data_IF_359527309434
#
_entry.id   IF_359527309434
#
_cell.length_a   1.000
_cell.length_b   1.000
_cell.length_c   1.000
_cell.angle_alpha   90.00
_cell.angle_beta   90.00
_cell.angle_gamma   90.00
#
_symmetry.space_group_name_H-M   'P 1'
#
loop_
_entity.id
_entity.type
_entity.pdbx_description
1 polymer ?
#
# COMPACT_ATOMS: atom_id res chain seq x y z
N UNK A 1 -39.61 17.74 -12.18
CA UNK A 1 -39.44 18.03 -10.36
C UNK A 1 -38.87 17.08 -9.42
N UNK A 2 -38.55 15.70 -10.27
CA UNK A 2 -38.60 14.41 -8.94
C UNK A 2 -36.42 14.17 -9.48
N UNK A 3 -35.70 15.45 -10.59
CA UNK A 3 -34.69 15.28 -10.92
C UNK A 3 -33.62 16.68 -9.38
N UNK A 4 -33.98 17.01 -8.48
CA UNK A 4 -34.19 17.80 -7.77
C UNK A 4 -33.23 17.02 -6.62
N UNK A 5 -31.77 17.51 -6.03
CA UNK A 5 -31.40 16.10 -4.80
C UNK A 5 -31.99 17.30 -3.90
N UNK A 6 -32.07 18.44 -3.72
CA UNK A 6 -33.29 19.01 -2.21
C UNK A 6 -34.46 19.57 -2.91
N UNK A 7 -35.47 19.58 -1.62
CA UNK A 7 -36.71 19.94 -1.99
C UNK A 7 -36.63 21.18 -1.12
N UNK A 8 -37.17 22.01 -1.74
CA UNK A 8 -37.81 23.16 -0.86
C UNK A 8 -39.26 22.74 -0.82
N UNK A 9 -39.89 23.44 0.52
CA UNK A 9 -41.41 23.16 0.53
C UNK A 9 -42.43 23.25 -0.65
N UNK A 10 -42.12 24.52 -1.51
CA UNK A 10 -42.66 24.94 -2.85
C UNK A 10 -42.38 23.92 -3.88
N UNK A 11 -41.32 22.73 -4.32
CA UNK A 11 -41.35 21.99 -4.96
C UNK A 11 -41.67 20.73 -4.26
N UNK A 12 -41.82 20.33 -3.05
CA UNK A 12 -42.58 19.28 -2.37
C UNK A 12 -44.26 19.54 -2.69
N UNK A 13 -44.84 20.66 -2.26
CA UNK A 13 -46.54 21.03 -2.89
C UNK A 13 -46.32 20.93 -4.23
N UNK A 14 -45.55 21.11 -4.90
CA UNK A 14 -45.60 20.68 -6.39
C UNK A 14 -45.72 18.84 -7.13
N UNK A 15 -44.87 18.05 -6.53
CA UNK A 15 -44.44 16.71 -6.21
C UNK A 15 -45.81 16.37 -5.64
N UNK A 16 -46.43 16.81 -4.83
CA UNK A 16 -47.59 16.01 -3.97
C UNK A 16 -48.64 16.42 -5.18
N UNK A 17 -48.76 17.45 -5.89
CA UNK A 17 -49.99 18.04 -7.08
C UNK A 17 -49.77 16.98 -8.25
N UNK A 18 -48.69 17.25 -8.58
CA UNK A 18 -48.21 16.19 -9.25
C UNK A 18 -48.68 14.79 -9.57
N UNK A 19 -48.34 14.10 -8.37
CA UNK A 19 -48.74 12.93 -8.02
C UNK A 19 -50.47 12.90 -7.65
N UNK A 20 -51.42 13.46 -6.92
CA UNK A 20 -52.30 14.08 -7.29
C UNK A 20 -52.89 13.79 -8.77
N UNK A 21 -52.47 14.35 -9.79
CA UNK A 21 -52.76 14.37 -11.10
C UNK A 21 -52.64 13.43 -11.73
N UNK A 22 -51.43 12.50 -11.26
CA UNK A 22 -51.45 10.93 -11.95
C UNK A 22 -52.45 9.99 -11.36
N UNK A 23 -52.63 10.07 -9.66
CA UNK A 23 -54.05 9.77 -9.23
C UNK A 23 -55.23 9.40 -9.76
N UNK A 24 -55.01 10.77 -10.21
CA UNK A 24 -56.90 11.03 -10.54
C UNK A 24 -56.72 10.62 -12.20
N UNK A 25 -55.86 10.64 -12.85
CA UNK A 25 -55.96 10.07 -14.27
C UNK A 25 -55.41 8.92 -14.45
N UNK A 26 -54.51 8.19 -13.99
CA UNK A 26 -54.46 6.45 -13.92
C UNK A 26 -55.47 5.79 -14.66
N UNK A 27 -56.33 5.62 -14.02
CA UNK A 27 -57.69 4.58 -14.64
C UNK A 27 -57.75 4.91 -16.04
N UNK A 28 -57.89 5.66 -16.49
CA UNK A 28 -57.65 5.80 -18.15
C UNK A 28 -56.88 4.51 -18.98
N UNK A 29 -55.48 4.55 -18.17
CA UNK A 29 -54.77 3.65 -18.97
C UNK A 29 -55.31 1.88 -19.06
N UNK A 30 -56.47 1.86 -17.80
CA UNK A 30 -57.00 0.62 -17.71
C UNK A 30 -58.26 0.57 -18.64
N UNK A 31 -58.51 1.67 -18.62
CA UNK A 31 -60.11 1.67 -19.58
C UNK A 31 -59.59 1.61 -21.23
N UNK A 32 -58.50 2.34 -21.65
CA UNK A 32 -57.73 1.91 -22.88
C UNK A 32 -56.97 0.56 -22.74
N UNK A 33 -56.86 -0.73 -21.48
CA UNK A 33 -56.93 -1.92 -21.74
C UNK A 33 -54.93 -1.88 -21.92
N UNK A 34 -54.10 -0.95 -22.11
CA UNK A 34 -53.26 -0.70 -21.93
C UNK A 34 -52.20 -1.31 -20.63
N UNK A 35 -52.78 -1.08 -19.69
CA UNK A 35 -52.40 -2.08 -18.32
C UNK A 35 -53.73 -2.84 -16.68
N UNK A 36 -53.16 -3.68 -16.44
CA UNK A 36 -54.41 -4.43 -15.91
C UNK A 36 -54.43 -3.84 -14.72
N UNK A 37 -53.61 -3.20 -13.52
CA UNK A 37 -53.49 -2.61 -12.31
C UNK A 37 -52.40 -1.53 -12.21
N UNK A 38 -51.93 -0.87 -11.55
CA UNK A 38 -50.76 0.19 -11.32
C UNK A 38 -50.57 -0.48 -9.55
N UNK A 39 -50.82 -1.53 -9.08
CA UNK A 39 -49.95 -2.03 -7.78
C UNK A 39 -48.74 -2.16 -8.25
N UNK A 40 -48.05 -1.18 -8.44
CA UNK A 40 -46.46 -1.45 -8.81
C UNK A 40 -45.78 -0.80 -7.49
N UNK A 41 -44.64 -1.51 -6.70
CA UNK A 41 -44.12 -1.33 -5.47
C UNK A 41 -43.34 0.38 -5.60
N UNK A 42 -42.59 0.58 -6.79
CA UNK A 42 -42.02 1.84 -7.08
C UNK A 42 -42.76 3.31 -6.78
N UNK A 43 -44.41 3.04 -7.33
CA UNK A 43 -45.64 3.72 -7.39
C UNK A 43 -46.29 4.27 -6.02
N UNK A 44 -45.84 2.84 -5.55
CA UNK A 44 -46.73 3.32 -4.05
C UNK A 44 -45.81 3.86 -3.17
N UNK A 45 -44.47 3.64 -3.55
CA UNK A 45 -43.55 4.32 -2.95
C UNK A 45 -43.21 5.82 -2.72
N UNK A 46 -43.91 6.23 -3.87
CA UNK A 46 -44.05 7.71 -4.06
C UNK A 46 -45.16 8.28 -2.88
N UNK A 47 -46.14 7.93 -2.84
CA UNK A 47 -47.12 8.05 -1.77
C UNK A 47 -46.03 8.62 -0.35
N UNK A 48 -45.25 7.98 -0.19
CA UNK A 48 -44.64 8.52 1.08
C UNK A 48 -43.28 8.80 0.93
N UNK A 49 -43.04 9.46 -0.04
CA UNK A 49 -41.79 10.47 -0.30
C UNK A 49 -41.98 11.67 0.01
N UNK A 50 -42.76 12.63 0.30
CA UNK A 50 -43.51 13.95 0.69
C UNK A 50 -42.97 13.57 2.15
N UNK A 51 -43.86 12.82 2.96
CA UNK A 51 -43.94 12.70 4.23
C UNK A 51 -42.20 12.40 4.54
N UNK A 52 -41.87 11.55 3.89
CA UNK A 52 -40.25 11.17 4.04
C UNK A 52 -39.31 12.15 4.08
N UNK A 53 -39.50 12.85 2.97
CA UNK A 53 -38.44 13.97 3.11
C UNK A 53 -38.79 15.31 3.98
N UNK A 54 -39.80 15.02 4.64
CA UNK A 54 -40.24 16.43 5.68
C UNK A 54 -39.71 15.63 7.14
N UNK A 55 -39.68 14.49 7.15
CA UNK A 55 -39.48 13.79 8.45
C UNK A 55 -37.84 13.67 8.50
N UNK A 56 -37.31 13.37 7.46
CA UNK A 56 -36.03 12.42 7.01
C UNK A 56 -35.01 13.26 6.77
N UNK A 57 -35.48 14.91 6.15
CA UNK A 57 -34.58 15.60 5.46
C UNK A 57 -34.39 15.35 3.77
N UNK A 58 -33.18 15.97 3.19
CA UNK A 58 -32.84 15.43 1.72
C UNK A 58 -32.62 14.00 1.49
N UNK A 59 -33.30 13.85 0.44
CA UNK A 59 -33.21 12.66 0.29
C UNK A 59 -31.30 12.20 -0.49
N UNK A 60 -30.76 12.52 0.11
CA UNK A 60 -29.48 12.94 -1.08
C UNK A 60 -28.46 11.60 -0.49
N UNK A 61 -28.75 11.81 1.14
CA UNK A 61 -28.48 10.44 1.95
C UNK A 61 -28.27 9.55 1.90
N UNK A 62 -29.90 9.08 1.29
CA UNK A 62 -30.38 7.70 0.79
C UNK A 62 -30.37 7.34 0.10
N UNK A 63 -29.09 7.52 -1.18
CA UNK A 63 -29.11 6.80 -2.68
C UNK A 63 -28.65 5.90 -2.76
N UNK A 64 -28.79 4.81 -3.12
CA UNK A 64 -27.90 4.27 -4.54
C UNK A 64 -26.68 4.21 -4.18
N UNK A 65 -26.18 5.28 -4.40
CA UNK A 65 -25.28 5.94 -6.03
C UNK A 65 -23.77 5.65 -5.38
N UNK A 66 -23.55 6.51 -4.00
CA UNK A 66 -22.52 5.94 -3.24
C UNK A 66 -21.68 4.65 -3.11
N UNK A 67 -23.06 3.88 -2.64
CA UNK A 67 -22.30 2.88 -1.89
C UNK A 67 -21.70 1.14 -3.25
N UNK A 68 -23.16 1.86 -4.98
CA UNK A 68 -23.01 1.27 -6.23
C UNK A 68 -21.29 1.31 -6.54
N UNK A 69 -21.16 3.25 -6.52
CA UNK A 69 -19.58 3.12 -6.95
C UNK A 69 -18.46 2.82 -6.01
N UNK A 70 -18.68 2.93 -4.94
CA UNK A 70 -17.74 1.95 -4.30
C UNK A 70 -17.49 0.51 -4.32
N UNK A 71 -18.69 -0.13 -4.36
CA UNK A 71 -18.97 -2.03 -5.14
C UNK A 71 -18.07 -2.06 -6.47
N UNK A 72 -18.12 -0.76 -7.79
CA UNK A 72 -17.06 -0.90 -8.43
C UNK A 72 -15.84 -0.84 -8.07
N UNK A 73 -15.27 -0.01 -7.39
CA UNK A 73 -13.86 0.25 -6.83
C UNK A 73 -13.26 -1.17 -6.09
N UNK A 74 -14.08 -1.27 -4.85
CA UNK A 74 -13.86 -2.60 -4.08
C UNK A 74 -14.30 -3.75 -4.08
N UNK A 75 -15.21 -3.92 -5.08
CA UNK A 75 -15.70 -5.38 -5.26
C UNK A 75 -14.96 -5.69 -6.64
N UNK A 76 -16.43 -5.16 -7.55
CA UNK A 76 -15.98 -5.32 -8.87
C UNK A 76 -14.11 -5.49 -9.41
N UNK A 77 -13.36 -4.45 -9.07
CA UNK A 77 -11.96 -4.12 -9.37
C UNK A 77 -11.08 -5.44 -9.02
N UNK A 78 -11.52 -5.83 -7.54
CA UNK A 78 -10.75 -6.62 -6.55
C UNK A 78 -11.24 -7.90 -7.25
N UNK A 79 -12.26 -8.33 -7.33
CA UNK A 79 -12.94 -9.20 -7.67
C UNK A 79 -12.26 -9.67 -9.35
N UNK A 80 -12.04 -8.72 -10.36
CA UNK A 80 -11.46 -8.92 -11.61
C UNK A 80 -10.13 -9.40 -11.85
N UNK A 81 -9.77 -8.58 -10.59
CA UNK A 81 -7.78 -8.96 -10.24
C UNK A 81 -7.32 -10.36 -9.83
N UNK A 82 -8.29 -10.53 -9.36
CA UNK A 82 -8.03 -12.09 -8.59
C UNK A 82 -8.33 -13.74 -9.90
N UNK A 83 -7.80 -14.61 -8.88
CA UNK A 83 -8.49 -15.67 -9.35
C UNK A 83 -9.58 -16.82 -9.01
N UNK A 84 -10.70 -15.86 -8.49
CA UNK A 84 -12.01 -15.69 -8.31
C UNK A 84 -12.31 -17.37 -7.26
N UNK A 85 -10.84 -17.98 -6.56
CA UNK A 85 -11.25 -18.76 -5.55
C UNK A 85 -10.98 -18.60 -4.29
N UNK A 86 -11.67 -18.87 -3.45
CA UNK A 86 -11.57 -17.99 -2.04
C UNK A 86 -11.65 -16.49 -1.79
N UNK A 87 -12.54 -15.45 -3.25
CA UNK A 87 -12.22 -14.81 -3.59
C UNK A 87 -11.76 -13.16 -1.90
N UNK A 88 -13.05 -13.95 -0.94
CA UNK A 88 -13.21 -12.82 0.05
C UNK A 88 -11.46 -12.44 0.90
N UNK A 89 -10.98 -13.53 0.99
CA UNK A 89 -9.44 -13.45 1.53
C UNK A 89 -8.66 -13.08 0.61
N UNK A 90 -8.71 -12.98 -0.67
CA UNK A 90 -7.96 -12.28 -1.44
C UNK A 90 -8.50 -10.65 -1.77
N UNK A 91 -9.41 -10.45 -1.84
CA UNK A 91 -10.20 -9.10 -2.03
C UNK A 91 -10.21 -8.39 -0.84
N UNK A 92 -9.80 -8.99 0.19
CA UNK A 92 -9.05 -7.86 1.73
C UNK A 92 -8.04 -7.97 1.35
N UNK A 93 -6.92 -9.17 1.37
CA UNK A 93 -5.48 -8.25 0.64
C UNK A 93 -5.44 -7.53 0.03
N UNK A 94 -5.72 -7.46 -1.39
CA UNK A 94 -5.97 -6.43 -2.53
C UNK A 94 -6.42 -5.40 -1.84
N UNK A 95 -7.42 -5.08 -1.45
CA UNK A 95 -8.19 -4.00 -0.65
C UNK A 95 -6.71 -2.77 0.26
N UNK A 96 -6.26 -4.02 1.18
CA UNK A 96 -5.13 -3.39 2.04
C UNK A 96 -3.73 -3.09 1.44
N UNK A 97 -3.76 -3.75 0.46
CA UNK A 97 -2.79 -3.20 -0.36
C UNK A 97 -2.43 -2.26 -1.31
N UNK A 98 -3.99 -1.98 -2.00
CA UNK A 98 -4.49 -0.49 -2.74
C UNK A 98 -4.30 0.78 -1.73
N UNK A 99 -4.82 0.46 -0.51
CA UNK A 99 -5.04 1.49 0.88
C UNK A 99 -3.65 1.75 1.43
N UNK A 100 -2.45 0.78 1.42
CA UNK A 100 -1.19 1.35 1.54
C UNK A 100 -0.66 1.83 0.47
N UNK A 101 -0.98 1.95 -0.63
CA UNK A 101 -0.35 2.63 -1.82
C UNK A 101 -0.55 3.87 -1.69
N UNK A 102 -1.88 4.12 -1.23
CA UNK A 102 -2.36 5.42 -1.41
C UNK A 102 -2.73 6.16 -0.31
N UNK A 103 -2.12 5.60 0.99
CA UNK A 103 -1.37 6.51 1.85
C UNK A 103 -0.19 6.53 2.19
N UNK A 104 0.85 5.74 1.26
CA UNK A 104 2.02 5.93 0.70
C UNK A 104 2.08 7.21 -0.36
N UNK A 105 1.86 7.37 -1.29
CA UNK A 105 1.45 8.22 -1.81
C UNK A 105 1.26 9.60 -1.52
N UNK A 106 0.05 9.92 -0.22
CA UNK A 106 -0.10 10.70 0.10
C UNK A 106 0.92 11.23 1.00
N UNK A 107 1.52 10.45 1.62
CA UNK A 107 2.49 10.64 1.98
C UNK A 107 3.75 11.49 1.26
N UNK A 108 4.39 10.60 0.08
CA UNK A 108 5.40 11.18 -0.59
C UNK A 108 4.52 12.75 -1.03
N UNK A 109 3.95 12.54 -1.29
CA UNK A 109 3.00 14.14 -2.23
C UNK A 109 3.14 15.31 -0.66
N UNK A 110 2.99 15.25 -0.01
CA UNK A 110 3.25 15.38 1.17
C UNK A 110 4.41 15.86 1.74
N UNK A 111 5.56 14.89 1.28
CA UNK A 111 7.02 15.39 1.93
C UNK A 111 7.27 16.33 1.13
N UNK A 112 7.76 17.46 1.71
CA UNK A 112 8.55 18.32 0.80
C UNK A 112 9.78 18.06 0.80
N UNK A 113 10.55 18.75 -0.34
CA UNK A 113 11.93 17.91 -0.75
C UNK A 113 13.09 18.61 0.45
N UNK A 114 12.67 18.81 1.24
CA UNK A 114 13.61 19.41 2.76
C UNK A 114 13.38 18.66 3.98
N UNK A 115 12.73 17.11 3.88
CA UNK A 115 12.48 15.89 5.03
C UNK A 115 13.13 15.15 4.80
N UNK A 116 14.31 15.21 5.19
CA UNK A 116 15.49 13.85 5.05
C UNK A 116 14.51 13.10 6.56
N UNK A 117 13.98 11.97 5.92
CA UNK A 117 13.79 10.61 6.86
C UNK A 117 15.43 9.88 7.74
N UNK A 118 15.73 10.41 8.67
CA UNK A 118 16.77 9.65 9.39
C UNK A 118 16.38 8.32 9.77
N UNK A 119 17.44 7.31 9.08
CA UNK A 119 17.44 5.63 9.56
C UNK A 119 18.56 5.91 10.63
N UNK A 120 17.86 5.32 11.78
CA UNK A 120 18.57 5.22 13.06
C UNK A 120 18.85 3.74 13.56
N UNK A 121 20.28 3.38 13.63
CA UNK A 121 20.32 2.49 14.11
C UNK A 121 20.19 2.05 15.66
N UNK A 122 19.85 0.53 15.94
CA UNK A 122 20.03 0.97 17.62
C UNK A 122 21.33 1.43 18.28
N UNK A 123 21.78 1.40 19.67
CA UNK A 123 22.82 1.95 20.09
C UNK A 123 23.99 0.52 19.79
N UNK A 124 23.31 -0.77 19.46
CA UNK A 124 24.39 -2.27 20.24
C UNK A 124 23.40 -2.77 18.63
N UNK A 125 24.80 -3.23 18.23
CA UNK A 125 24.74 -4.50 17.14
C UNK A 125 23.63 -5.65 17.86
N UNK A 126 22.79 -6.30 17.19
CA UNK A 126 22.12 -7.55 17.52
C UNK A 126 22.85 -9.21 17.56
N UNK A 127 23.58 -8.61 16.43
CA UNK A 127 24.39 -9.94 16.39
C UNK A 127 26.16 -9.71 16.35
N UNK A 128 26.92 -9.10 17.32
CA UNK A 128 28.36 -8.35 17.45
C UNK A 128 29.22 -9.10 16.64
N UNK A 129 29.50 -10.59 16.20
CA UNK A 129 30.24 -10.93 15.59
C UNK A 129 30.16 -12.44 14.68
N UNK A 130 29.38 -11.71 13.72
CA UNK A 130 29.34 -12.19 12.61
C UNK A 130 30.15 -12.87 11.37
N UNK A 131 30.52 -14.13 11.11
CA UNK A 131 31.37 -14.22 9.74
C UNK A 131 30.96 -13.73 8.68
N UNK A 132 31.11 -13.36 7.38
CA UNK A 132 31.17 -13.57 6.36
C UNK A 132 30.30 -14.99 5.57
N UNK A 133 31.43 -15.66 6.09
CA UNK A 133 30.47 -17.35 5.50
C UNK A 133 29.27 -17.61 6.31
N UNK A 134 28.86 -16.60 7.75
CA UNK A 134 27.60 -17.14 8.23
C UNK A 134 26.61 -16.05 7.64
N UNK A 135 27.39 -14.91 7.02
CA UNK A 135 26.14 -14.07 6.66
C UNK A 135 25.90 -14.68 5.06
N UNK A 136 26.74 -14.90 4.04
CA UNK A 136 26.24 -15.79 2.86
C UNK A 136 25.22 -16.77 3.34
N UNK A 137 25.70 -17.96 3.97
CA UNK A 137 24.57 -19.15 4.19
C UNK A 137 23.38 -18.81 5.18
N UNK A 138 23.74 -18.14 6.57
CA UNK A 138 22.72 -17.68 6.97
C UNK A 138 21.83 -16.70 6.57
N UNK A 139 21.95 -15.77 6.56
CA UNK A 139 21.31 -14.64 6.00
C UNK A 139 21.08 -14.49 4.16
N UNK A 140 21.67 -15.25 4.03
CA UNK A 140 21.27 -15.63 2.32
C UNK A 140 22.01 -14.56 1.27
N UNK A 141 22.93 -14.03 1.92
CA UNK A 141 23.33 -12.62 0.89
C UNK A 141 24.78 -13.33 0.09
N UNK A 142 24.35 -14.05 -0.57
CA UNK A 142 25.47 -14.92 -1.78
C UNK A 142 26.21 -14.53 -2.03
N UNK A 143 26.39 -12.83 -2.79
CA UNK A 143 28.03 -12.23 -2.77
C UNK A 143 27.86 -10.82 -1.99
N UNK A 144 28.16 -11.53 -0.99
CA UNK A 144 28.72 -10.62 -0.27
C UNK A 144 30.23 -10.07 -0.39
N UNK A 145 30.84 -11.08 -0.37
CA UNK A 145 32.00 -10.85 -0.79
C UNK A 145 32.81 -9.92 -2.01
N UNK A 146 31.79 -10.09 -3.18
CA UNK A 146 32.45 -9.40 -4.57
C UNK A 146 31.96 -8.22 -4.17
N UNK A 147 30.46 -7.88 -3.88
CA UNK A 147 29.35 -6.61 -3.77
C UNK A 147 30.24 -5.58 -2.47
N UNK A 148 31.01 -6.74 -1.34
CA UNK A 148 31.82 -5.79 -0.44
C UNK A 148 32.82 -5.22 -1.02
N UNK A 149 33.82 -5.79 -1.54
CA UNK A 149 35.31 -5.69 -2.53
C UNK A 149 34.72 -4.61 -3.48
N UNK A 150 33.80 -4.50 -4.12
CA UNK A 150 33.85 -3.13 -5.01
C UNK A 150 33.22 -2.09 -4.60
N UNK A 151 32.73 -2.40 -3.11
CA UNK A 151 32.32 -1.77 -2.57
C UNK A 151 33.32 -0.45 -1.58
N UNK A 152 34.42 -1.23 -1.38
CA UNK A 152 35.59 -1.32 -0.66
C UNK A 152 37.08 -0.32 -1.73
N UNK A 153 36.80 -1.07 -3.02
CA UNK A 153 37.53 -0.30 -4.04
C UNK A 153 36.80 1.50 -4.62
N UNK A 154 35.27 1.21 -4.52
CA UNK A 154 35.05 2.49 -4.81
C UNK A 154 34.31 3.54 -4.17
N UNK A 155 34.47 3.29 -2.83
CA UNK A 155 34.06 4.36 -1.99
C UNK A 155 35.29 4.73 -0.87
N UNK A 156 35.81 3.64 -0.79
CA UNK A 156 37.16 3.43 0.41
C UNK A 156 38.45 3.16 -0.02
N UNK A 157 38.72 4.06 -1.10
CA UNK A 157 39.86 3.91 -2.17
C UNK A 157 41.35 3.73 -1.18
N UNK A 158 41.60 4.77 -0.24
CA UNK A 158 42.37 4.49 0.76
C UNK A 158 42.93 3.14 1.56
N UNK A 159 41.55 1.98 1.61
CA UNK A 159 41.55 0.83 2.12
C UNK A 159 42.29 -0.20 1.11
N UNK A 160 43.79 0.14 1.48
CA UNK A 160 44.43 -1.31 1.00
C UNK A 160 44.32 -2.75 1.21
N UNK A 161 43.14 -3.15 2.23
CA UNK A 161 42.53 -4.61 2.80
C UNK A 161 41.53 -5.10 1.94
N UNK A 162 42.03 -6.25 1.20
CA UNK A 162 40.29 -7.08 0.56
C UNK A 162 39.42 -7.70 2.18
N UNK A 163 38.56 -7.91 2.04
CA UNK A 163 37.29 -8.41 2.62
C UNK A 163 37.65 -10.16 2.19
N UNK A 164 37.66 -10.98 3.74
CA UNK A 164 37.85 -12.13 3.34
C UNK A 164 36.57 -13.07 3.99
N UNK A 165 36.59 -14.44 4.18
CA UNK A 165 35.09 -14.97 4.65
C UNK A 165 35.58 -15.41 6.19
N UNK A 166 36.59 -15.00 6.56
CA UNK A 166 36.57 -15.08 7.86
C UNK A 166 37.01 -13.81 8.84
N UNK A 167 36.39 -12.78 8.10
CA UNK A 167 35.76 -11.78 8.46
C UNK A 167 34.70 -11.20 9.30
N UNK A 168 34.90 -10.66 10.44
CA UNK A 168 34.15 -10.59 11.26
C UNK A 168 33.00 -8.91 11.29
N UNK A 169 31.70 -9.32 11.40
CA UNK A 169 30.77 -7.95 11.20
C UNK A 169 29.81 -8.10 12.37
N UNK A 170 29.56 -7.23 12.85
CA UNK A 170 28.68 -6.34 13.73
C UNK A 170 27.26 -6.29 12.83
N UNK A 171 26.45 -6.77 12.96
CA UNK A 171 24.92 -6.87 12.27
C UNK A 171 24.08 -6.60 13.41
N UNK A 172 22.75 -5.72 12.48
CA UNK A 172 21.49 -5.60 13.43
C UNK A 172 20.32 -6.47 12.40
N UNK A 173 19.66 -6.79 13.99
CA UNK A 173 18.66 -7.81 13.38
C UNK A 173 17.09 -6.54 12.89
N UNK A 174 17.51 -5.30 13.06
CA UNK A 174 16.66 -4.62 12.61
C UNK A 174 17.26 -2.86 12.66
N UNK A 175 16.62 -1.95 11.78
CA UNK A 175 16.74 -0.63 12.22
C UNK A 175 15.57 -0.01 11.98
N UNK A 176 15.02 1.36 12.60
CA UNK A 176 13.98 2.16 12.22
C UNK A 176 14.28 3.21 11.50
N UNK A 177 13.27 3.87 10.80
CA UNK A 177 13.42 5.01 9.40
C UNK A 177 12.45 5.77 10.92
N UNK A 178 12.45 6.97 11.17
CA UNK A 178 11.69 7.80 11.73
C UNK A 178 11.15 8.89 10.41
N UNK A 179 9.72 8.53 10.31
CA UNK A 179 8.80 9.38 9.25
C UNK A 179 8.33 10.45 9.50
N UNK A 180 8.76 11.64 8.91
CA UNK A 180 8.18 13.00 9.33
C UNK A 180 6.69 13.20 9.90
N UNK A 181 6.30 13.94 11.07
CA UNK A 181 5.09 14.01 11.36
C UNK A 181 4.37 14.81 10.25
N UNK A 182 2.96 13.69 10.10
CA UNK A 182 2.01 14.23 8.74
C UNK A 182 0.78 14.12 9.67
N UNK A 183 0.34 15.88 10.06
CA UNK A 183 -0.67 15.96 10.59
C UNK A 183 -2.14 15.45 10.25
N UNK A 184 -2.33 15.34 8.74
CA UNK A 184 -3.35 14.92 8.13
C UNK A 184 -3.14 13.22 7.68
N UNK A 185 -2.80 12.54 8.11
CA UNK A 185 -2.30 11.29 8.58
C UNK A 185 -2.34 10.57 9.70
N UNK A 186 -1.55 10.96 10.88
CA UNK A 186 -1.48 11.11 12.18
C UNK A 186 -1.15 12.18 13.23
N UNK A 187 -1.13 12.16 14.47
CA UNK A 187 -0.86 13.09 15.20
C UNK A 187 0.40 12.17 15.90
N UNK A 188 0.61 11.73 15.93
CA UNK A 188 1.96 10.52 16.24
C UNK A 188 3.15 10.48 15.14
N UNK A 189 4.39 10.47 15.50
CA UNK A 189 5.44 10.18 14.25
C UNK A 189 5.45 8.76 14.28
N UNK A 190 5.16 8.35 12.95
CA UNK A 190 5.16 7.15 12.18
C UNK A 190 6.65 6.53 12.41
N UNK A 191 6.83 5.05 12.38
CA UNK A 191 8.21 4.55 12.06
C UNK A 191 7.95 3.98 11.34
N UNK A 192 8.42 3.57 10.32
CA UNK A 192 9.37 2.10 9.18
C UNK A 192 10.17 1.70 9.93
N UNK A 193 9.88 0.41 9.91
CA UNK A 193 10.95 -1.23 10.62
C UNK A 193 11.66 -1.70 9.26
N UNK A 194 12.65 -1.49 9.44
CA UNK A 194 13.54 -2.55 8.39
C UNK A 194 14.40 -3.59 9.06
N UNK A 195 13.68 -4.94 8.57
CA UNK A 195 14.18 -6.09 9.91
C UNK A 195 15.37 -7.33 8.61
N UNK A 196 16.24 -7.73 9.46
CA UNK A 196 17.44 -8.22 8.93
C UNK A 196 17.42 -9.29 9.52
N UNK A 197 16.48 -10.47 9.79
CA UNK A 197 16.39 -11.19 10.77
C UNK A 197 16.44 -12.60 10.63
N UNK A 198 17.67 -13.44 10.80
CA UNK A 198 18.26 -14.55 10.75
C UNK A 198 17.32 -15.37 10.81
N UNK A 199 17.57 -17.15 10.72
CA UNK A 199 16.54 -17.88 10.97
C UNK A 199 17.28 -18.29 12.45
N UNK A 200 16.11 -18.80 13.35
CA UNK A 200 16.35 -18.93 14.65
C UNK A 200 15.89 -20.52 14.86
N UNK A 201 16.88 -21.52 14.81
CA UNK A 201 17.02 -22.84 15.37
C UNK A 201 15.82 -22.91 16.27
N UNK A 202 14.75 -24.10 16.58
CA UNK A 202 14.23 -24.89 17.36
C UNK A 202 15.16 -24.69 18.54
N UNK A 203 14.94 -24.62 20.04
CA UNK A 203 15.39 -25.01 20.84
C UNK A 203 14.70 -25.36 22.34
N UNK A 204 14.70 -27.13 22.37
CA UNK A 204 13.71 -27.40 23.10
C UNK A 204 12.25 -27.10 22.93
N UNK A 205 11.31 -27.01 24.05
CA UNK A 205 10.23 -26.81 23.59
C UNK A 205 9.76 -25.15 22.67
N UNK A 206 10.69 -24.63 22.19
CA UNK A 206 11.05 -23.18 21.86
C UNK A 206 10.46 -23.23 20.21
N UNK A 207 9.64 -23.04 19.48
CA UNK A 207 9.53 -23.11 18.19
C UNK A 207 10.72 -22.19 17.41
N UNK A 208 11.25 -22.25 16.68
CA UNK A 208 12.25 -21.85 15.51
C UNK A 208 11.48 -20.69 14.99
N UNK A 209 12.53 -19.62 14.93
CA UNK A 209 11.90 -18.50 14.13
C UNK A 209 12.21 -18.56 12.87
N UNK A 210 11.20 -18.33 11.69
CA UNK A 210 11.68 -18.36 10.72
C UNK A 210 12.78 -16.89 10.40
N UNK A 211 13.53 -16.80 9.04
CA UNK A 211 14.14 -15.40 8.66
C UNK A 211 13.27 -14.74 8.14
N UNK A 212 13.61 -13.19 8.48
CA UNK A 212 12.65 -12.35 7.82
C UNK A 212 14.03 -11.17 7.41
N UNK A 213 13.54 -11.04 6.35
CA UNK A 213 14.48 -10.12 5.52
C UNK A 213 13.14 -9.49 4.60
N UNK A 214 13.71 -7.59 5.02
CA UNK A 214 12.20 -7.05 4.72
C UNK A 214 12.63 -6.39 3.29
N UNK A 215 12.23 -6.20 2.04
CA UNK A 215 11.87 -5.86 0.74
C UNK A 215 11.55 -3.51 0.62
N UNK A 216 12.69 -3.06 0.48
CA UNK A 216 12.05 -2.03 -0.07
C UNK A 216 12.55 -1.22 -1.58
N UNK A 217 11.80 -0.55 -1.87
CA UNK A 217 11.84 0.39 -2.89
C UNK A 217 13.14 1.08 -2.61
N UNK A 218 13.94 1.31 -3.65
CA UNK A 218 15.30 2.20 -3.22
C UNK A 218 15.79 2.40 -4.72
N UNK A 219 15.17 3.83 -4.42
CA UNK A 219 16.18 4.88 -5.50
C UNK A 219 17.41 4.59 -6.38
N UNK A 220 16.92 3.73 -7.54
CA UNK A 220 18.44 3.20 -8.24
C UNK A 220 18.90 4.73 -9.40
N UNK A 221 18.12 5.36 -9.59
CA UNK A 221 18.63 6.67 -10.93
C UNK A 221 17.67 7.87 -10.33
N UNK A 222 18.33 8.57 -9.04
CA UNK A 222 17.78 9.89 -8.81
C UNK A 222 17.28 10.89 -10.04
N UNK A 223 18.03 11.23 -11.29
CA UNK A 223 17.32 12.13 -12.46
C UNK A 223 16.40 11.70 -12.56
N UNK A 224 16.14 10.39 -13.11
CA UNK A 224 14.57 9.71 -13.59
C UNK A 224 13.62 10.01 -12.18
N UNK A 225 14.12 9.53 -11.74
CA UNK A 225 13.10 9.05 -10.12
C UNK A 225 12.51 10.84 -9.25
N UNK A 226 13.25 11.97 -10.12
CA UNK A 226 13.15 12.88 -9.85
C UNK A 226 11.95 13.85 -11.15
N UNK A 227 12.22 13.69 -11.65
CA UNK A 227 11.65 13.65 -13.29
C UNK A 227 10.26 13.40 -13.59
N UNK A 228 9.96 11.93 -13.33
CA UNK A 228 8.80 11.13 -13.32
C UNK A 228 7.77 10.94 -12.25
N UNK A 229 6.78 11.15 -12.35
CA UNK A 229 5.78 10.83 -11.32
C UNK A 229 5.32 9.34 -11.34
N UNK A 230 5.92 8.63 -10.28
CA UNK A 230 5.46 7.00 -10.06
C UNK A 230 6.83 6.28 -9.37
N UNK A 231 6.90 5.12 -9.95
CA UNK A 231 8.29 4.28 -9.76
C UNK A 231 9.47 4.27 -10.40
N UNK A 232 9.72 5.05 -11.39
CA UNK A 232 10.58 5.55 -12.59
C UNK A 232 11.65 5.54 -11.62
N UNK A 233 13.06 5.29 -12.37
CA UNK A 233 14.05 5.22 -11.22
C UNK A 233 14.26 4.91 -9.83
N UNK A 234 13.30 4.01 -8.91
CA UNK A 234 12.98 3.12 -8.36
C UNK A 234 13.11 1.81 -8.74
N UNK A 235 13.81 0.97 -7.95
CA UNK A 235 13.94 -0.59 -7.84
C UNK A 235 13.69 -1.31 -6.75
N UNK A 236 13.34 -2.51 -7.06
CA UNK A 236 13.25 -3.52 -5.85
C UNK A 236 14.22 -3.93 -5.30
N UNK A 237 14.82 -3.86 -3.93
CA UNK A 237 15.75 -4.36 -3.42
C UNK A 237 15.19 -5.42 -1.89
N UNK A 238 16.13 -6.92 -1.52
CA UNK A 238 15.62 -7.13 -0.69
C UNK A 238 16.85 -6.89 -0.11
N UNK A 239 16.63 -6.71 1.47
CA UNK A 239 17.71 -6.20 2.52
C UNK A 239 18.23 -7.49 3.03
N UNK A 240 19.19 -8.07 2.78
CA UNK A 240 19.76 -9.47 4.13
C UNK A 240 20.60 -9.13 5.05
N UNK A 241 21.13 -8.09 5.15
CA UNK A 241 21.94 -7.72 6.21
C UNK A 241 22.23 -6.26 6.73
N UNK A 242 21.87 -5.64 7.83
CA UNK A 242 22.63 -4.57 7.94
C UNK A 242 23.76 -4.57 8.75
N UNK A 243 24.85 -3.68 8.64
CA UNK A 243 26.09 -4.29 9.84
C UNK A 243 26.85 -2.86 9.38
N UNK A 244 27.48 -2.71 10.69
CA UNK A 244 28.35 -1.71 10.99
C UNK A 244 30.22 -1.87 10.32
N UNK A 245 30.63 -0.89 9.52
CA UNK A 245 31.67 -1.37 8.94
C UNK A 245 32.61 -1.58 10.12
N UNK A 246 33.28 -2.38 9.71
CA UNK A 246 34.56 -3.11 11.16
C UNK A 246 36.01 -2.14 10.64
N UNK A 247 36.27 -1.78 12.20
CA UNK A 247 37.37 -0.78 11.84
C UNK A 247 38.62 -0.52 11.35
N UNK A 248 38.82 -1.92 10.71
CA UNK A 248 40.05 -2.38 9.98
C UNK A 248 39.99 -1.92 8.78
N UNK A 249 38.73 -1.49 8.05
CA UNK A 249 38.26 -1.05 6.51
C UNK A 249 38.40 0.42 6.70
N UNK A 250 38.21 0.71 7.28
CA UNK A 250 38.21 2.52 7.80
C UNK A 250 36.39 3.13 8.38
N UNK A 251 36.62 3.90 8.98
CA UNK A 251 35.39 4.64 9.19
C UNK A 251 34.51 5.31 8.42
N UNK A 252 32.96 4.65 8.67
CA UNK A 252 31.87 5.17 7.91
C UNK A 252 30.44 5.47 8.89
N UNK A 253 29.71 6.96 8.44
CA UNK A 253 29.44 7.96 9.68
C UNK A 253 27.82 7.15 9.61
N UNK A 254 27.61 5.95 8.97
CA UNK A 254 26.11 5.31 8.92
C UNK A 254 26.39 3.58 9.01
N UNK A 255 25.20 3.06 9.28
CA UNK A 255 25.33 1.39 8.78
C UNK A 255 25.45 1.32 7.57
N UNK A 256 25.92 0.21 7.02
CA UNK A 256 25.90 -0.38 5.40
C UNK A 256 24.56 -1.45 5.61
N UNK A 257 23.92 -1.65 4.34
CA UNK A 257 23.03 -2.77 3.76
C UNK A 257 23.68 -3.49 3.07
N UNK A 258 23.16 -4.62 3.02
CA UNK A 258 23.50 -5.31 1.97
C UNK A 258 22.24 -5.79 1.36
N UNK A 259 22.22 -5.48 -0.05
CA UNK A 259 20.76 -5.37 -0.47
C UNK A 259 20.66 -6.38 -1.88
N UNK A 260 20.27 -7.71 -2.41
CA UNK A 260 20.10 -8.09 -3.50
C UNK A 260 18.97 -7.74 -4.36
N UNK A 261 18.86 -7.11 -5.41
CA UNK A 261 18.44 -6.78 -6.26
C UNK A 261 17.48 -7.83 -7.15
N UNK A 262 16.26 -7.21 -7.30
CA UNK A 262 15.05 -7.89 -8.27
C UNK A 262 15.18 -7.07 -9.40
N UNK A 263 14.84 -7.98 -10.54
CA UNK A 263 14.86 -7.32 -11.25
C UNK A 263 14.09 -5.60 -11.89
N UNK A 264 14.53 -5.19 -12.43
CA UNK A 264 14.00 -3.67 -12.98
C UNK A 264 12.60 -4.02 -12.82
N UNK A 265 11.59 -2.50 -13.19
CA UNK A 265 10.29 -2.98 -13.52
C UNK A 265 9.79 -2.66 -15.03
N UNK A 266 9.21 -3.92 -15.49
CA UNK A 266 8.71 -4.02 -16.58
C UNK A 266 7.70 -3.32 -16.53
N UNK A 267 6.22 -3.85 -17.94
CA UNK A 267 5.28 -3.96 -17.93
C UNK A 267 4.20 -4.07 -16.91
N UNK A 268 3.60 -3.57 -16.30
CA UNK A 268 2.89 -3.79 -15.49
C UNK A 268 1.91 -5.08 -16.26
N UNK A 269 1.31 -5.80 -15.61
CA UNK A 269 0.42 -7.17 -15.94
C UNK A 269 -1.24 -6.45 -15.93
N UNK A 270 -1.59 -6.58 -17.51
CA UNK A 270 -2.49 -6.32 -17.63
C UNK A 270 -4.16 -6.19 -17.06
N UNK A 271 -3.70 -7.36 -16.19
CA UNK A 271 -5.13 -8.21 -15.11
C UNK A 271 -5.17 -7.56 -14.29
N UNK A 272 -4.23 -7.65 -13.38
CA UNK A 272 -4.19 -6.91 -12.01
C UNK A 272 -3.20 -5.54 -11.68
N UNK A 273 -2.48 -5.05 -13.01
CA UNK A 273 -2.23 -3.80 -13.24
C UNK A 273 -1.05 -3.26 -12.15
N UNK A 274 -0.17 -4.84 -11.40
CA UNK A 274 0.92 -5.13 -10.45
C UNK A 274 1.96 -5.41 -11.47
N UNK A 275 3.34 -4.73 -10.92
CA UNK A 275 4.61 -5.13 -11.43
C UNK A 275 5.19 -6.97 -11.37
N UNK A 276 5.38 -7.21 -11.93
CA UNK A 276 6.37 -8.34 -11.71
C UNK A 276 7.38 -8.49 -11.06
N UNK A 277 8.19 -9.08 -10.46
CA UNK A 277 9.61 -8.97 -10.48
C UNK A 277 9.84 -10.41 -10.08
N UNK A 278 11.77 -10.10 -10.55
CA UNK A 278 12.39 -11.49 -10.23
C UNK A 278 13.54 -11.49 -9.68
N UNK A 279 14.12 -12.23 -8.70
CA UNK A 279 15.47 -12.01 -8.16
C UNK A 279 16.35 -11.58 -9.75
N UNK A 280 17.27 -10.74 -9.23
CA UNK A 280 18.06 -11.09 -10.18
C UNK A 280 19.06 -11.73 -10.50
N UNK A 281 19.63 -12.26 -11.21
CA UNK A 281 20.43 -13.44 -11.20
C UNK A 281 21.87 -12.91 -11.55
#
# INVERSE_FOLDING_TARGET
YTQLQSHTPKTLRRLQESLNTFHSHKDVFIDLKIRKHFNIPKLHALQHYVDRIWALGSADGYNTELHERLHINFAKKAYQALNRRDYTSQMTIWLQRQEAFALRESYLDWLDDTLTAEARAPPEPSYPDVTVTQLETINGASDFTPAFTRFIRRDMPRCGILPNRHDHFAVFKKIMIHLAKNRYLSATPRKAQIRTTPPILARGCSPGTPAHFDTALIIEDPPSYRTSAGIEGLRVGQIRAIFQLPPQYGTYPHPLAYVEWFTPFNQPDPTTGMYTIQRSS
#
